data_IF_234661628477
#
_entry.id   IF_234661628477
#
_cell.length_a   1.000
_cell.length_b   1.000
_cell.length_c   1.000
_cell.angle_alpha   90.00
_cell.angle_beta   90.00
_cell.angle_gamma   90.00
#
_symmetry.space_group_name_H-M   'P 1'
#
loop_
_entity.id
_entity.type
_entity.pdbx_description
1 polymer ?
#
# COMPACT_ATOMS: atom_id res chain seq x y z
N UNK A 1 -3.84 6.06 -19.26
CA UNK A 1 -3.56 6.52 -17.43
C UNK A 1 -2.96 8.04 -17.44
N UNK A 2 -3.60 9.09 -17.67
CA UNK A 2 -3.60 10.53 -17.12
C UNK A 2 -4.67 10.88 -15.63
N UNK A 3 -3.96 10.09 -14.59
CA UNK A 3 -4.42 10.91 -13.59
C UNK A 3 -3.99 12.61 -13.42
N UNK A 4 -4.14 13.37 -13.62
CA UNK A 4 -3.23 14.51 -13.19
C UNK A 4 -3.37 15.03 -11.92
N UNK A 5 -3.31 13.93 -11.16
CA UNK A 5 -2.44 14.16 -9.49
C UNK A 5 -0.83 14.03 -9.31
N UNK A 6 -0.39 15.70 -10.10
CA UNK A 6 0.67 15.63 -9.14
C UNK A 6 0.89 15.72 -7.74
N UNK A 7 0.20 15.07 -7.10
CA UNK A 7 0.62 14.42 -5.65
C UNK A 7 0.15 14.91 -4.40
N UNK A 8 -0.78 16.37 -4.70
CA UNK A 8 -0.77 17.65 -4.05
C UNK A 8 -1.82 17.56 -3.24
N UNK A 9 -2.79 17.66 -3.89
CA UNK A 9 -4.48 17.86 -3.05
C UNK A 9 -5.46 17.22 -3.87
N UNK A 10 -6.61 17.03 -2.88
CA UNK A 10 -7.74 15.74 -3.91
C UNK A 10 -8.70 16.61 -4.65
N UNK A 11 -8.46 16.68 -5.87
CA UNK A 11 -9.65 16.50 -6.98
C UNK A 11 -9.39 15.39 -7.99
N UNK A 12 -10.63 14.70 -7.58
CA UNK A 12 -10.43 13.10 -8.35
C UNK A 12 -11.03 13.52 -9.75
N UNK A 13 -10.45 13.05 -10.68
CA UNK A 13 -11.23 13.34 -12.32
C UNK A 13 -10.75 11.67 -12.40
N UNK A 14 -11.73 11.22 -12.79
CA UNK A 14 -11.27 9.27 -13.78
C UNK A 14 -12.29 9.83 -14.68
N UNK A 15 -11.26 9.40 -16.04
CA UNK A 15 -11.86 9.00 -17.38
C UNK A 15 -11.31 7.98 -17.68
N UNK A 16 -12.23 6.67 -18.04
CA UNK A 16 -11.99 5.53 -18.51
C UNK A 16 -13.12 4.99 -19.10
N UNK A 17 -11.99 4.51 -20.80
CA UNK A 17 -13.05 4.50 -21.87
C UNK A 17 -12.68 2.64 -22.09
N UNK A 18 -13.85 1.61 -22.46
CA UNK A 18 -13.58 0.72 -22.82
C UNK A 18 -12.76 -0.25 -21.83
N UNK A 19 -13.11 -0.03 -20.79
CA UNK A 19 -12.21 -0.76 -19.61
C UNK A 19 -13.57 -1.23 -18.87
N UNK A 20 -13.50 -2.69 -17.98
CA UNK A 20 -14.28 -3.74 -17.03
C UNK A 20 -14.47 -2.50 -15.96
N UNK A 21 -15.93 -2.80 -15.82
CA UNK A 21 -16.37 -2.07 -14.56
C UNK A 21 -15.53 -2.61 -12.95
N UNK A 22 -15.04 -3.41 -13.13
CA UNK A 22 -13.85 -3.51 -11.63
C UNK A 22 -12.97 -2.39 -11.65
N UNK A 23 -12.16 -2.23 -13.03
CA UNK A 23 -11.34 -1.31 -13.29
C UNK A 23 -11.58 -0.05 -12.90
N UNK A 24 -12.68 0.67 -13.32
CA UNK A 24 -13.22 1.85 -12.80
C UNK A 24 -13.44 1.75 -10.96
N UNK A 25 -14.16 0.73 -10.94
CA UNK A 25 -14.11 0.38 -9.55
C UNK A 25 -13.07 0.61 -8.80
N UNK A 26 -12.16 -0.30 -8.80
CA UNK A 26 -11.09 -0.22 -8.17
C UNK A 26 -9.89 1.05 -8.31
N UNK A 27 -10.24 1.43 -9.45
CA UNK A 27 -9.18 2.91 -9.66
C UNK A 27 -9.94 4.42 -8.76
N UNK A 28 -11.26 3.99 -8.71
CA UNK A 28 -12.21 4.91 -8.05
C UNK A 28 -12.10 4.49 -6.29
N UNK A 29 -11.46 3.78 -6.03
CA UNK A 29 -11.58 3.28 -4.52
C UNK A 29 -9.78 3.99 -4.02
N UNK A 30 -8.97 3.39 -5.02
CA UNK A 30 -7.89 4.39 -4.81
C UNK A 30 -7.63 5.74 -4.66
N UNK A 31 -8.11 6.43 -6.32
CA UNK A 31 -8.22 7.95 -5.48
C UNK A 31 -8.73 8.21 -4.95
N UNK A 32 -10.03 8.18 -4.02
CA UNK A 32 -10.72 7.82 -2.89
C UNK A 32 -9.81 7.52 -1.76
N UNK A 33 -9.36 6.73 -1.23
CA UNK A 33 -8.33 6.34 -0.35
C UNK A 33 -7.07 6.77 -0.17
N UNK A 34 -6.41 7.69 -0.86
CA UNK A 34 -5.89 8.98 -1.24
C UNK A 34 -6.31 10.64 -0.33
N UNK A 35 -7.48 10.52 -1.31
CA UNK A 35 -8.47 11.68 -0.52
C UNK A 35 -8.84 10.97 1.23
N UNK A 36 -8.94 10.05 1.35
CA UNK A 36 -9.07 9.85 3.03
C UNK A 36 -7.88 9.50 3.79
N UNK A 37 -6.53 8.75 3.35
CA UNK A 37 -5.50 9.61 3.51
C UNK A 37 -4.91 10.89 4.06
N UNK A 38 -5.29 11.68 2.77
CA UNK A 38 -4.97 13.24 3.33
C UNK A 38 -6.18 13.55 4.40
N UNK A 39 -7.36 13.25 5.01
CA UNK A 39 -8.05 13.85 5.41
C UNK A 39 -7.96 13.23 6.88
N UNK A 40 -7.50 12.13 6.68
CA UNK A 40 -7.07 11.17 7.88
C UNK A 40 -5.83 12.25 9.05
N UNK A 41 -4.63 12.57 8.20
CA UNK A 41 -3.76 13.58 8.83
C UNK A 41 -3.02 14.14 7.59
N UNK A 42 -4.16 15.47 7.29
CA UNK A 42 -3.46 16.87 6.42
C UNK A 42 -1.46 17.07 6.79
N UNK A 43 -1.57 16.80 8.45
CA UNK A 43 -0.35 17.39 8.82
C UNK A 43 1.07 16.44 8.38
N UNK A 44 0.75 15.06 8.69
CA UNK A 44 1.19 13.95 8.78
C UNK A 44 1.52 13.76 6.83
N UNK A 45 0.44 13.83 6.62
CA UNK A 45 0.11 13.71 4.73
C UNK A 45 1.27 14.57 3.92
N UNK A 46 1.04 15.65 4.48
CA UNK A 46 1.76 17.18 4.08
C UNK A 46 3.26 16.97 4.16
N UNK A 47 3.49 16.07 5.24
CA UNK A 47 5.15 15.93 5.08
C UNK A 47 5.65 14.99 4.22
N UNK A 48 4.60 14.22 4.33
CA UNK A 48 4.88 12.86 3.28
C UNK A 48 5.28 13.07 1.74
N UNK A 49 4.30 14.30 1.23
CA UNK A 49 4.01 14.87 -0.30
C UNK A 49 5.53 15.28 -0.30
N UNK A 50 5.93 16.40 0.83
CA UNK A 50 7.30 17.21 0.77
C UNK A 50 8.13 16.64 0.68
N UNK A 51 8.42 15.36 1.35
CA UNK A 51 9.58 14.60 1.25
C UNK A 51 9.53 13.59 0.20
N UNK A 52 8.32 13.53 -0.18
CA UNK A 52 8.42 12.45 -1.60
C UNK A 52 8.67 13.21 -2.93
N UNK A 53 8.34 14.15 -3.13
CA UNK A 53 8.36 15.21 -4.12
C UNK A 53 8.16 16.45 -4.20
N UNK A 54 8.46 17.48 -3.41
CA UNK A 54 8.56 18.78 -3.46
C UNK A 54 9.91 19.10 -3.09
N UNK A 55 10.82 18.89 -2.02
CA UNK A 55 11.70 19.02 -1.36
C UNK A 55 13.74 18.15 -2.60
N UNK A 56 14.08 19.05 -3.52
CA UNK A 56 14.94 18.63 -4.19
C UNK A 56 16.25 18.41 -3.12
N UNK A 57 16.05 17.07 -2.62
CA UNK A 57 17.00 16.59 -1.59
C UNK A 57 17.58 15.33 -2.89
N UNK A 58 18.89 15.42 -2.73
CA UNK A 58 19.74 14.01 -2.95
C UNK A 58 19.25 12.85 -2.56
N UNK A 59 18.00 12.71 -1.81
CA UNK A 59 17.94 11.64 -1.03
C UNK A 59 17.39 10.07 -1.31
N UNK A 60 18.40 9.36 -1.53
CA UNK A 60 17.75 8.09 -1.83
C UNK A 60 16.70 7.52 -1.02
N UNK A 61 16.07 8.43 0.08
CA UNK A 61 14.60 8.07 1.01
C UNK A 61 13.24 8.42 0.16
N UNK A 62 13.18 9.51 -0.92
CA UNK A 62 11.89 9.89 -1.49
C UNK A 62 11.19 9.08 -2.09
N UNK A 63 11.59 7.75 -2.14
CA UNK A 63 10.86 6.46 -2.26
C UNK A 63 10.48 5.81 -1.72
N UNK A 64 10.74 5.97 -0.24
CA UNK A 64 10.19 5.06 0.54
C UNK A 64 9.03 6.49 1.52
N UNK A 65 9.05 7.44 1.13
CA UNK A 65 7.83 8.45 1.66
C UNK A 65 6.39 8.25 0.42
N UNK A 66 6.98 8.20 -0.84
CA UNK A 66 5.84 7.80 -1.71
C UNK A 66 5.48 6.36 -1.55
N UNK A 67 5.63 5.07 -0.60
CA UNK A 67 5.79 3.88 -0.47
C UNK A 67 4.87 3.92 0.59
N UNK A 68 4.87 5.02 1.51
CA UNK A 68 4.05 5.34 2.75
C UNK A 68 2.60 5.71 2.23
N UNK A 69 2.51 6.39 1.14
CA UNK A 69 1.63 7.33 0.41
C UNK A 69 0.78 6.54 -0.52
N UNK A 70 1.53 5.39 -1.27
CA UNK A 70 0.80 4.65 -2.34
C UNK A 70 0.48 3.15 -1.74
N UNK A 71 1.01 2.84 -0.69
CA UNK A 71 0.30 1.43 -0.32
C UNK A 71 -0.77 1.54 0.29
N UNK A 72 -0.82 2.74 0.67
CA UNK A 72 -2.61 2.54 1.56
C UNK A 72 -3.39 2.56 0.13
N UNK A 73 -3.20 3.15 -0.50
CA UNK A 73 -5.06 3.07 -1.77
C UNK A 73 -4.27 1.71 -2.24
N UNK A 74 -3.08 1.02 -2.66
CA UNK A 74 -3.23 -0.06 -2.64
C UNK A 74 -3.65 -1.38 -2.29
N UNK A 75 -3.49 -1.38 -0.70
CA UNK A 75 -4.24 -1.92 0.19
C UNK A 75 -5.78 -1.51 -0.13
N UNK A 76 -6.34 -0.43 0.30
CA UNK A 76 -7.96 -0.29 0.25
C UNK A 76 -8.18 -0.60 -1.42
N UNK A 77 -7.79 -0.28 -2.27
CA UNK A 77 -8.56 -0.71 -3.93
C UNK A 77 -8.60 -2.36 -3.89
N UNK A 78 -7.30 -2.81 -3.22
CA UNK A 78 -7.40 -5.02 -3.36
C UNK A 78 -8.73 -5.00 -2.15
N UNK A 79 -8.50 -4.59 -0.94
CA UNK A 79 -9.63 -4.93 -0.22
C UNK A 79 -11.34 -4.31 -0.41
N UNK A 80 -11.39 -3.48 -0.89
CA UNK A 80 -12.59 -3.25 -1.41
C UNK A 80 -13.08 -4.39 -2.44
N UNK A 81 -11.89 -4.13 -3.30
CA UNK A 81 -12.56 -4.80 -5.08
C UNK A 81 -12.52 -5.79 -4.83
N UNK A 82 -11.79 -6.55 -4.03
CA UNK A 82 -12.28 -8.11 -3.57
C UNK A 82 -13.29 -8.78 -3.02
N UNK A 83 -13.46 -7.73 -1.75
CA UNK A 83 -14.90 -7.69 -1.21
C UNK A 83 -16.10 -7.79 -1.91
N UNK A 84 -16.02 -6.77 -2.56
CA UNK A 84 -17.37 -6.07 -3.61
C UNK A 84 -17.67 -7.55 -4.47
N UNK A 85 -16.52 -7.81 -5.56
CA UNK A 85 -16.67 -9.02 -6.47
C UNK A 85 -16.87 -10.16 -5.89
N UNK A 86 -15.74 -10.57 -5.05
CA UNK A 86 -15.95 -11.89 -4.57
C UNK A 86 -16.94 -12.11 -3.44
N UNK A 87 -17.51 -11.04 -2.45
CA UNK A 87 -18.59 -11.51 -1.37
C UNK A 87 -19.73 -10.98 -1.93
N UNK A 88 -20.29 -9.78 -2.46
CA UNK A 88 -21.42 -8.70 -2.37
C UNK A 88 -21.81 -9.34 -3.69
N UNK A 89 -20.91 -9.55 -4.96
CA UNK A 89 -21.45 -10.11 -6.46
C UNK A 89 -21.39 -11.35 -6.94
N UNK A 90 -21.14 -12.29 -5.63
CA UNK A 90 -21.05 -13.40 -5.12
C UNK A 90 -19.81 -14.11 -6.51
N UNK A 91 -18.68 -13.62 -7.15
CA UNK A 91 -17.79 -14.08 -7.88
C UNK A 91 -16.55 -14.68 -7.30
N UNK A 92 -17.10 -15.86 -6.83
CA UNK A 92 -16.30 -16.50 -6.05
C UNK A 92 -14.77 -16.71 -6.83
N UNK A 93 -14.48 -16.76 -7.99
CA UNK A 93 -13.30 -17.13 -8.99
C UNK A 93 -12.91 -15.48 -8.96
N UNK A 94 -13.09 -14.79 -9.11
CA UNK A 94 -12.70 -13.19 -9.04
C UNK A 94 -11.14 -13.37 -9.09
N UNK A 95 -10.57 -12.95 -9.43
CA UNK A 95 -9.04 -12.52 -9.33
C UNK A 95 -8.57 -10.92 -9.34
N UNK A 96 -7.78 -9.89 -8.59
CA UNK A 96 -7.77 -8.99 -8.50
C UNK A 96 -6.35 -8.95 -9.74
N UNK A 97 -6.54 -8.08 -10.99
CA UNK A 97 -5.74 -7.89 -11.54
C UNK A 97 -4.34 -8.25 -11.39
N UNK A 98 -3.89 -6.90 -10.93
CA UNK A 98 -2.72 -6.38 -10.59
C UNK A 98 -1.87 -7.17 -9.37
N UNK A 99 -2.57 -8.54 -8.77
CA UNK A 99 -2.29 -9.13 -7.92
C UNK A 99 -0.92 -9.35 -7.00
N UNK A 100 -0.97 -8.24 -6.42
CA UNK A 100 -0.16 -7.75 -5.68
C UNK A 100 1.03 -8.95 -5.06
N UNK A 101 0.43 -9.65 -4.90
CA UNK A 101 1.36 -11.09 -4.29
C UNK A 101 1.95 -11.57 -5.22
N UNK A 102 2.11 -10.78 -6.66
CA UNK A 102 3.41 -11.17 -7.56
C UNK A 102 4.29 -10.04 -7.38
N UNK A 103 4.47 -9.04 -6.49
CA UNK A 103 5.07 -7.98 -6.66
C UNK A 103 6.68 -8.67 -6.10
N UNK A 104 7.91 -8.26 -6.81
CA UNK A 104 8.83 -8.55 -6.64
C UNK A 104 9.69 -7.81 -5.52
N UNK A 105 11.02 -8.12 -5.00
CA UNK A 105 11.39 -6.83 -4.07
C UNK A 105 12.45 -6.42 -4.76
N UNK A 106 12.40 -4.88 -4.38
CA UNK A 106 13.01 -3.87 -5.06
C UNK A 106 14.73 -4.29 -5.43
N UNK A 107 15.68 -5.24 -4.69
CA UNK A 107 16.71 -5.95 -5.00
C UNK A 107 17.18 -6.17 -5.80
N UNK A 108 15.87 -6.98 -6.28
CA UNK A 108 15.76 -7.82 -7.78
C UNK A 108 15.26 -7.20 -8.82
N UNK A 109 14.61 -5.84 -8.94
CA UNK A 109 14.15 -5.25 -9.75
C UNK A 109 14.82 -3.62 -10.17
N UNK A 110 15.48 -3.34 -11.64
CA UNK A 110 16.15 -1.89 -11.74
C UNK A 110 15.22 -1.16 -11.44
N UNK A 111 13.56 -1.57 -11.83
CA UNK A 111 12.42 -0.51 -11.98
C UNK A 111 12.00 0.18 -10.98
N UNK A 112 12.23 1.31 -10.46
CA UNK A 112 11.68 2.49 -9.63
C UNK A 112 10.15 2.01 -9.14
N UNK A 113 9.57 1.53 -9.77
CA UNK A 113 7.74 0.82 -9.56
C UNK A 113 8.18 -0.16 -8.45
N UNK A 114 9.26 -1.21 -8.29
CA UNK A 114 9.14 -1.88 -6.88
C UNK A 114 9.87 -1.30 -6.04
N UNK A 115 10.48 -0.04 -5.95
CA UNK A 115 10.87 0.62 -4.95
C UNK A 115 9.48 1.05 -4.06
N UNK A 116 8.36 1.66 -4.95
CA UNK A 116 7.63 2.65 -4.91
C UNK A 116 6.20 1.53 -4.35
N UNK A 117 5.72 0.82 -4.70
CA UNK A 117 4.34 -0.10 -4.82
C UNK A 117 4.90 -1.47 -4.39
N UNK A 118 3.78 -1.33 -3.20
CA UNK A 118 4.02 -2.43 -2.08
C UNK A 118 3.33 -3.66 -1.57
N UNK A 119 3.14 -4.35 -1.46
CA UNK A 119 2.33 -5.35 -0.85
C UNK A 119 2.04 -5.36 0.29
N UNK A 120 2.43 -4.51 1.18
CA UNK A 120 2.25 -4.21 2.53
C UNK A 120 1.19 -3.82 3.17
N UNK A 121 0.27 -3.70 2.50
CA UNK A 121 -1.05 -3.35 3.55
C UNK A 121 -1.81 -4.56 3.73
N UNK A 122 -1.52 -5.65 2.20
CA UNK A 122 -1.84 -6.74 1.99
C UNK A 122 -1.14 -7.51 3.06
N UNK A 123 0.25 -7.75 2.85
CA UNK A 123 0.85 -8.44 3.87
C UNK A 123 0.18 -8.29 5.01
N UNK A 124 0.39 -7.55 5.40
CA UNK A 124 -0.42 -7.51 7.04
C UNK A 124 -1.74 -7.55 7.39
N UNK A 125 -2.74 -8.17 6.81
CA UNK A 125 -3.96 -8.31 6.33
C UNK A 125 -4.15 -9.86 6.31
N UNK A 126 -3.72 -10.38 5.23
CA UNK A 126 -3.64 -11.72 5.11
C UNK A 126 -2.93 -13.02 5.90
N UNK A 127 -2.24 -13.96 4.83
CA UNK A 127 -1.63 -15.05 5.63
C UNK A 127 -0.75 -16.16 4.32
N UNK A 128 -0.50 -15.34 3.74
CA UNK A 128 0.06 -15.56 2.65
C UNK A 128 1.67 -14.88 2.17
N UNK A 129 2.34 -15.69 2.71
CA UNK A 129 3.94 -15.63 2.50
C UNK A 129 4.80 -15.80 1.13
N UNK A 130 4.71 -14.49 0.45
CA UNK A 130 5.20 -15.45 -1.04
C UNK A 130 6.60 -15.82 -1.25
N UNK A 131 7.49 -15.18 -0.14
CA UNK A 131 8.43 -16.15 -0.56
C UNK A 131 8.39 -17.58 -0.15
N UNK A 132 7.92 -18.11 0.34
CA UNK A 132 7.25 -19.50 0.68
C UNK A 132 7.03 -20.16 -0.63
N UNK A 133 5.75 -19.19 -1.40
CA UNK A 133 5.03 -19.79 -2.48
C UNK A 133 5.67 -19.55 -3.92
N UNK A 134 6.71 -18.58 -3.84
CA UNK A 134 6.77 -18.62 -5.53
C UNK A 134 9.20 -18.43 -5.25
N UNK A 135 9.42 -18.18 -3.90
CA UNK A 135 11.01 -18.08 -3.92
C UNK A 135 11.77 -17.08 -3.51
N UNK A 136 12.82 -16.80 -3.35
CA UNK A 136 13.26 -15.59 -2.87
C UNK A 136 13.12 -14.84 -2.96
N UNK A 137 12.59 -14.42 -4.47
CA UNK A 137 12.50 -12.85 -5.38
C UNK A 137 11.40 -12.24 -4.70
N UNK A 138 10.53 -12.91 -3.52
CA UNK A 138 9.34 -12.45 -3.22
C UNK A 138 9.96 -12.35 -1.83
N UNK A 139 8.74 -11.05 -1.07
CA UNK A 139 8.55 -10.50 0.36
C UNK A 139 8.64 -11.95 1.09
N UNK A 140 9.34 -11.70 2.41
CA UNK A 140 9.49 -12.81 3.43
C UNK A 140 8.09 -12.33 4.37
N UNK A 141 7.33 -13.04 4.18
CA UNK A 141 5.67 -12.17 4.86
C UNK A 141 5.39 -13.62 5.92
N UNK A 142 5.77 -12.99 7.14
CA UNK A 142 5.17 -14.15 8.77
C UNK A 142 3.93 -13.16 9.07
N UNK A 143 3.60 -11.85 8.57
CA UNK A 143 2.97 -11.16 9.63
C UNK A 143 1.37 -11.60 9.00
N UNK A 144 0.71 -11.19 9.86
CA UNK A 144 -1.14 -11.59 9.63
C UNK A 144 -2.23 -10.63 10.48
N UNK A 145 -3.16 -10.84 10.22
CA UNK A 145 -4.47 -10.51 10.54
C UNK A 145 -4.93 -9.41 11.48
N UNK A 146 -3.89 -8.44 10.85
CA UNK A 146 -4.33 -6.66 11.08
C UNK A 146 -5.55 -6.75 10.32
N UNK A 147 -6.61 -5.85 10.82
CA UNK A 147 -7.58 -5.55 10.16
C UNK A 147 -7.23 -3.74 9.30
N UNK A 148 -7.98 -4.06 8.59
CA UNK A 148 -7.81 -2.41 7.81
C UNK A 148 -7.68 -1.18 8.27
N UNK A 149 -8.45 -1.54 9.74
CA UNK A 149 -9.03 -0.09 10.61
C UNK A 149 -7.49 -0.17 11.41
N UNK A 150 -7.17 -0.81 12.04
CA UNK A 150 -5.89 -1.04 12.47
C UNK A 150 -4.70 -0.47 11.85
N UNK A 151 -4.60 -0.78 10.73
CA UNK A 151 -3.81 -0.06 9.65
C UNK A 151 -3.87 1.15 9.30
N UNK A 152 -4.85 1.82 8.90
CA UNK A 152 -5.37 2.95 9.13
C UNK A 152 -4.86 3.78 10.51
N UNK A 153 -5.39 2.94 11.41
CA UNK A 153 -4.60 3.90 12.67
C UNK A 153 -3.38 3.94 12.76
N UNK A 154 -2.66 3.24 12.52
CA UNK A 154 -1.22 3.02 12.48
C UNK A 154 -0.69 4.26 11.33
N UNK A 155 -1.41 4.75 10.28
CA UNK A 155 -1.11 5.89 8.89
C UNK A 155 -1.11 6.70 9.53
N UNK A 156 -2.26 7.25 10.63
CA UNK A 156 -2.49 8.52 11.22
C UNK A 156 -0.68 8.39 12.12
N UNK A 157 -0.83 9.96 11.70
CA UNK A 157 0.65 10.40 12.28
C UNK A 157 1.99 9.81 11.86
N UNK A 158 1.78 9.07 11.21
CA UNK A 158 2.95 8.07 10.41
C UNK A 158 3.70 9.39 9.17
N UNK A 159 4.77 9.60 9.22
CA UNK A 159 5.61 11.16 8.80
C UNK A 159 7.01 9.80 7.95
N UNK A 160 6.89 8.64 8.26
CA UNK A 160 7.85 8.27 7.59
C UNK A 160 7.94 6.60 7.18
N UNK A 161 8.41 6.29 6.22
CA UNK A 161 8.41 4.26 6.73
C UNK A 161 8.47 3.45 7.74
N UNK A 162 9.93 3.91 8.74
CA UNK A 162 9.98 3.57 9.77
C UNK A 162 8.21 4.04 11.07
N UNK A 163 8.37 5.28 11.05
CA UNK A 163 7.24 5.69 11.49
C UNK A 163 5.70 4.89 11.77
N UNK A 164 5.82 4.23 10.17
CA UNK A 164 3.93 3.68 10.07
C UNK A 164 4.74 2.10 10.94
N UNK A 165 5.50 1.48 10.30
CA UNK A 165 6.01 0.33 11.03
C UNK A 165 5.84 0.39 12.27
N UNK A 166 7.05 1.52 12.85
CA UNK A 166 6.76 1.07 14.75
C UNK A 166 5.33 1.47 15.44
N UNK A 167 4.42 2.25 14.38
CA UNK A 167 2.77 2.36 14.61
C UNK A 167 2.05 0.94 14.43
N UNK A 168 2.41 0.47 13.45
CA UNK A 168 1.99 -0.93 13.24
C UNK A 168 2.89 -1.85 14.55
N UNK A 169 3.22 -2.15 14.92
CA UNK A 169 4.01 -2.86 16.26
C UNK A 169 3.31 -2.38 17.24
N UNK A 170 2.86 -1.17 17.57
CA UNK A 170 2.59 -0.21 18.82
C UNK A 170 0.85 -0.86 18.92
N UNK A 171 0.00 -0.96 17.79
CA UNK A 171 -1.37 -1.36 17.53
C UNK A 171 -1.59 -2.50 17.68
N UNK A 172 -0.82 -3.75 18.64
CA UNK A 172 -1.00 -4.95 19.14
C UNK A 172 -1.80 -5.69 18.17
N UNK A 173 -1.17 -6.93 17.88
CA UNK A 173 -1.49 -7.83 16.96
C UNK A 173 -1.24 -8.87 17.72
N UNK A 174 -1.86 -9.61 18.93
CA UNK A 174 -1.32 -10.61 19.98
C UNK A 174 -0.94 -12.00 19.12
N UNK A 175 -0.81 -11.77 17.84
CA UNK A 175 0.04 -12.89 16.78
C UNK A 175 1.02 -12.79 15.77
N UNK A 176 1.90 -11.34 15.86
CA UNK A 176 2.81 -11.41 15.39
C UNK A 176 4.04 -10.46 16.10
N UNK A 177 5.13 -11.09 16.01
CA UNK A 177 6.44 -10.65 16.92
C UNK A 177 6.58 -9.19 16.08
N UNK A 178 7.25 -8.18 16.92
CA UNK A 178 8.34 -7.37 16.86
C UNK A 178 9.07 -7.45 15.93
N UNK A 179 9.60 -8.51 15.61
CA UNK A 179 10.77 -8.85 14.60
C UNK A 179 10.00 -9.43 13.06
N UNK A 180 8.99 -10.25 13.15
CA UNK A 180 8.15 -10.05 11.78
C UNK A 180 7.65 -8.77 10.94
N UNK A 181 7.49 -8.13 12.09
CA UNK A 181 7.02 -6.54 11.56
C UNK A 181 8.12 -5.93 11.00
N UNK A 182 9.52 -6.22 11.66
CA UNK A 182 10.47 -5.68 11.25
C UNK A 182 11.00 -6.26 9.97
N UNK A 183 11.28 -7.52 9.79
CA UNK A 183 11.70 -8.32 8.80
C UNK A 183 10.28 -7.95 7.56
N UNK A 184 9.40 -7.79 7.76
CA UNK A 184 8.07 -7.71 6.47
C UNK A 184 8.53 -6.18 6.14
N UNK A 185 8.52 -4.91 6.58
CA UNK A 185 8.98 -4.04 6.72
C UNK A 185 10.52 -3.51 5.81
N UNK A 186 11.33 -4.67 6.04
CA UNK A 186 12.79 -4.46 5.62
C UNK A 186 12.97 -4.82 4.13
N UNK A 187 12.06 -5.52 3.78
CA UNK A 187 11.46 -6.20 2.36
C UNK A 187 11.56 -5.24 1.03
N UNK A 188 10.70 -4.17 1.81
CA UNK A 188 10.93 -2.83 0.82
C UNK A 188 11.72 -1.57 1.07
N UNK A 189 12.08 -1.42 2.68
CA UNK A 189 12.94 -0.09 2.39
C UNK A 189 13.20 -0.26 4.50
N UNK A 190 14.92 -0.02 4.30
CA UNK A 190 15.57 0.26 5.48
C UNK A 190 15.67 1.49 6.54
#
# INVERSE_FOLDING_TARGET
MYARTLGVLPSIYIREWDVSSYRVYSTTIHELAHAAHWDMDRGAFRELVKKAYDIPTNASNSKSYVAVIESWPEGVEWYFTTNRYKKYLNQNSFVYMDNYQYRILPNYSSDDFYKTYTSIIIDLMDNFNQSVKYGRWYPVDRVKGYTIKQIESALKGARSWNKFRDRIKNINSSNNDDDEIDELFANWHK
#
